data_IF_489305564014
#
_entry.id   IF_489305564014
#
_cell.length_a   1.000
_cell.length_b   1.000
_cell.length_c   1.000
_cell.angle_alpha   90.00
_cell.angle_beta   90.00
_cell.angle_gamma   90.00
#
_symmetry.space_group_name_H-M   'P 1'
#
loop_
_entity.id
_entity.type
_entity.pdbx_description
1 polymer ?
#
# COMPACT_ATOMS: atom_id res chain seq x y z
N UNK A 1 -0.85 -18.13 55.06
CA UNK A 1 -2.02 -17.18 54.39
C UNK A 1 -1.74 -16.34 53.95
N UNK A 2 -0.89 -16.02 52.70
CA UNK A 2 0.03 -15.39 52.16
C UNK A 2 0.15 -15.37 51.14
N UNK A 3 -1.22 -15.79 49.79
CA UNK A 3 -0.96 -15.93 48.46
C UNK A 3 -2.10 -15.01 48.20
N UNK A 4 -3.54 -14.80 48.44
CA UNK A 4 -3.96 -13.19 48.01
C UNK A 4 -3.50 -12.39 47.43
N UNK A 5 -2.96 -11.83 48.32
CA UNK A 5 -2.36 -10.24 48.07
C UNK A 5 -1.88 -10.30 46.93
N UNK A 6 -0.92 -10.81 45.76
CA UNK A 6 -0.03 -10.98 44.86
C UNK A 6 -1.06 -10.81 43.22
N UNK A 7 -1.83 -11.47 43.35
CA UNK A 7 -2.70 -11.55 42.52
C UNK A 7 -3.46 -10.58 42.17
N UNK A 8 -3.91 -9.78 42.77
CA UNK A 8 -4.87 -8.48 42.48
C UNK A 8 -3.80 -7.33 41.79
N UNK A 9 -2.57 -6.79 42.67
CA UNK A 9 -1.62 -6.13 41.49
C UNK A 9 -1.42 -6.42 40.30
N UNK A 10 -1.39 -7.64 39.61
CA UNK A 10 -1.15 -8.29 38.57
C UNK A 10 -1.90 -8.18 37.37
N UNK A 11 -3.69 -7.95 38.36
CA UNK A 11 -4.44 -7.75 37.99
C UNK A 11 -5.06 -6.06 37.24
N UNK A 12 -4.77 -5.22 38.36
CA UNK A 12 -4.88 -4.07 37.89
C UNK A 12 -3.76 -3.35 37.19
N UNK A 13 -2.29 -4.19 36.43
CA UNK A 13 -1.67 -3.50 35.86
C UNK A 13 -1.57 -4.22 34.30
N UNK A 14 -2.24 -5.59 34.42
CA UNK A 14 -3.00 -5.74 32.86
C UNK A 14 -4.11 -5.36 32.42
N UNK A 15 -4.97 -4.47 33.20
CA UNK A 15 -5.83 -3.42 32.51
C UNK A 15 -5.39 -2.20 32.22
N UNK A 16 -4.60 -1.68 33.04
CA UNK A 16 -3.86 0.12 32.34
C UNK A 16 -3.30 -0.22 31.10
N UNK A 17 -2.71 -1.52 30.95
CA UNK A 17 -1.67 -1.84 29.40
C UNK A 17 -2.37 -1.75 28.65
N UNK A 18 -4.06 -2.15 28.42
CA UNK A 18 -5.33 -1.98 27.59
C UNK A 18 -5.63 -0.73 26.66
N UNK A 19 -5.60 0.41 27.29
CA UNK A 19 -5.83 1.49 27.91
C UNK A 19 -5.22 2.75 27.04
N UNK A 20 -4.58 2.46 26.60
CA UNK A 20 -3.09 3.79 25.90
C UNK A 20 -2.69 3.37 24.50
N UNK A 21 -3.25 2.94 23.43
CA UNK A 21 -2.47 3.08 22.29
C UNK A 21 -1.80 4.06 21.88
N UNK A 22 -0.18 3.83 22.08
CA UNK A 22 0.66 5.12 21.98
C UNK A 22 0.01 6.19 20.56
N UNK A 23 -0.19 7.15 21.17
CA UNK A 23 -0.34 8.11 19.63
C UNK A 23 0.37 8.09 18.10
N UNK A 24 1.05 7.69 18.63
CA UNK A 24 2.36 7.11 16.67
C UNK A 24 0.85 5.91 16.33
N UNK A 25 0.37 4.76 17.26
CA UNK A 25 0.11 3.72 16.62
C UNK A 25 -1.45 4.34 15.83
N UNK A 26 -1.89 5.32 16.95
CA UNK A 26 -3.27 6.14 16.40
C UNK A 26 -2.94 7.00 15.31
N UNK A 27 -1.89 7.82 15.16
CA UNK A 27 -1.62 8.39 13.83
C UNK A 27 -1.20 7.09 12.37
N UNK A 28 -0.40 6.31 12.87
CA UNK A 28 -0.29 5.18 11.87
C UNK A 28 -1.73 4.51 11.05
N UNK A 29 -2.67 4.23 11.77
CA UNK A 29 -4.29 3.83 12.06
C UNK A 29 -4.70 4.33 10.77
N UNK A 30 -4.79 5.79 11.36
CA UNK A 30 -5.38 6.91 10.76
C UNK A 30 -4.93 6.89 9.12
N UNK A 31 -3.58 6.99 8.86
CA UNK A 31 -2.73 7.34 8.13
C UNK A 31 -2.79 6.44 7.17
N UNK A 32 -3.28 4.93 7.46
CA UNK A 32 -3.62 3.69 7.09
C UNK A 32 -4.87 4.06 6.06
N UNK A 33 -5.82 4.67 7.05
CA UNK A 33 -7.38 4.72 6.26
C UNK A 33 -7.53 5.60 5.40
N UNK A 34 -6.69 7.09 5.45
CA UNK A 34 -7.14 8.15 4.94
C UNK A 34 -6.27 7.94 3.24
N UNK A 35 -4.76 7.15 3.56
CA UNK A 35 -4.43 6.77 2.16
C UNK A 35 -4.97 5.84 1.57
N UNK A 36 -5.53 4.60 2.15
CA UNK A 36 -6.98 3.82 1.71
C UNK A 36 -7.86 3.98 1.08
N UNK A 37 -7.88 5.24 1.66
CA UNK A 37 -9.73 6.26 0.65
C UNK A 37 -8.37 6.84 -0.25
N UNK A 38 -8.01 7.74 -0.19
CA UNK A 38 -7.88 8.22 -1.31
C UNK A 38 -6.77 7.47 -2.77
N UNK A 39 -6.25 6.06 -2.33
CA UNK A 39 -6.80 5.00 -3.39
C UNK A 39 -7.56 4.71 -4.30
N UNK A 40 -8.24 4.04 -2.89
CA UNK A 40 -9.58 3.99 -3.23
C UNK A 40 -10.24 5.18 -4.63
N UNK A 41 -10.39 6.31 -4.21
CA UNK A 41 -10.98 7.10 -5.02
C UNK A 41 -9.99 7.62 -6.33
N UNK A 42 -8.97 7.60 -5.91
CA UNK A 42 -7.35 7.56 -7.01
C UNK A 42 -7.85 6.57 -8.16
N UNK A 43 -8.39 5.60 -7.80
CA UNK A 43 -8.61 4.08 -8.48
C UNK A 43 -9.79 4.17 -9.79
N UNK A 44 -10.74 5.42 -8.91
CA UNK A 44 -12.35 5.15 -9.39
C UNK A 44 -12.12 6.79 -10.25
N UNK A 45 -11.34 8.03 -9.97
CA UNK A 45 -11.28 9.15 -10.61
C UNK A 45 -10.41 8.88 -11.79
N UNK A 46 -9.84 8.21 -12.24
CA UNK A 46 -8.50 8.29 -13.51
C UNK A 46 -10.11 7.88 -14.82
N UNK A 47 -9.42 8.59 -15.82
CA UNK A 47 -10.53 8.41 -16.79
C UNK A 47 -9.95 7.25 -17.84
N UNK A 48 -11.25 6.53 -18.36
CA UNK A 48 -11.04 5.28 -19.43
C UNK A 48 -10.39 5.86 -20.24
N UNK A 49 -8.91 6.27 -20.38
CA UNK A 49 -7.84 6.68 -21.77
C UNK A 49 -7.85 5.49 -22.73
N UNK A 50 -8.61 4.30 -22.43
CA UNK A 50 -8.46 2.41 -23.34
C UNK A 50 -7.13 2.51 -23.18
N UNK A 51 -6.28 2.72 -22.50
CA UNK A 51 -4.64 2.04 -22.33
C UNK A 51 -4.07 1.24 -21.31
N UNK A 52 -3.94 0.00 -21.48
CA UNK A 52 -4.00 -0.80 -20.11
C UNK A 52 -3.05 -0.46 -19.16
N UNK A 53 -3.34 -0.37 -17.87
CA UNK A 53 -2.32 -0.19 -16.61
C UNK A 53 -2.51 1.50 -16.24
N UNK A 54 -3.13 2.31 -17.49
CA UNK A 54 -2.67 3.51 -16.86
C UNK A 54 -3.32 4.08 -15.74
N UNK A 55 -4.58 3.41 -15.21
CA UNK A 55 -5.07 3.57 -14.02
C UNK A 55 -4.22 3.94 -12.31
N UNK A 56 -3.00 2.85 -12.46
CA UNK A 56 -1.81 2.81 -11.61
C UNK A 56 -1.08 4.51 -11.38
N UNK A 57 -0.88 5.15 -12.17
CA UNK A 57 -0.45 6.51 -12.46
C UNK A 57 -1.62 7.60 -10.68
N UNK A 58 -2.55 7.23 -10.68
CA UNK A 58 -3.19 7.90 -9.44
C UNK A 58 -3.16 6.65 -8.18
N UNK A 59 -3.20 5.57 -8.05
CA UNK A 59 -4.03 4.83 -7.04
C UNK A 59 -2.28 4.37 -6.47
N UNK A 60 -1.41 3.75 -7.46
CA UNK A 60 -0.48 3.05 -7.13
C UNK A 60 0.36 3.93 -6.43
N UNK A 61 0.61 5.57 -7.42
CA UNK A 61 1.65 6.28 -6.80
C UNK A 61 1.02 6.66 -5.05
N UNK A 62 -0.14 7.16 -4.91
CA UNK A 62 -0.46 7.66 -3.73
C UNK A 62 -0.10 6.18 -2.21
N UNK A 63 -0.62 4.81 -3.25
CA UNK A 63 0.07 3.37 -2.30
C UNK A 63 1.21 3.69 -1.85
N UNK A 64 2.66 3.86 -2.98
CA UNK A 64 3.85 4.07 -2.58
C UNK A 64 4.69 5.13 -2.02
N UNK A 65 3.77 6.34 -1.90
CA UNK A 65 3.89 7.46 -0.91
C UNK A 65 3.53 7.31 0.67
N UNK A 66 2.11 6.73 0.73
CA UNK A 66 1.46 5.95 1.66
C UNK A 66 2.18 5.16 2.81
N UNK A 67 3.01 4.20 1.95
CA UNK A 67 3.67 2.66 2.51
C UNK A 67 5.07 3.63 2.54
N UNK A 68 5.47 4.74 2.08
CA UNK A 68 6.97 5.63 2.50
C UNK A 68 6.70 6.33 4.09
N UNK A 69 5.84 6.81 4.35
CA UNK A 69 5.43 7.76 4.78
C UNK A 69 5.07 6.86 6.17
N UNK A 70 4.59 6.00 6.70
CA UNK A 70 4.59 4.89 7.47
C UNK A 70 5.49 3.57 7.74
N UNK A 71 6.46 3.82 8.23
CA UNK A 71 7.64 3.15 8.32
C UNK A 71 7.18 1.90 9.62
N UNK A 72 6.10 0.85 9.31
CA UNK A 72 5.94 -0.54 9.87
C UNK A 72 5.42 -1.80 9.22
N UNK A 73 6.42 -2.77 9.80
CA UNK A 73 5.72 -3.68 8.78
C UNK A 73 4.18 -3.93 8.48
N UNK A 74 4.25 -4.46 7.55
CA UNK A 74 2.95 -4.78 7.08
C UNK A 74 1.51 -3.59 6.66
N UNK A 75 2.48 -2.62 6.75
CA UNK A 75 1.81 -1.61 6.15
C UNK A 75 1.09 -1.22 4.75
N UNK A 76 1.87 -1.79 3.88
CA UNK A 76 1.26 -1.94 2.40
C UNK A 76 0.45 -3.07 2.30
N UNK A 77 0.38 -4.10 3.33
CA UNK A 77 -0.74 -4.99 3.01
C UNK A 77 -2.04 -4.20 3.68
N UNK A 78 -1.63 -3.41 4.95
CA UNK A 78 -3.15 -2.88 5.51
C UNK A 78 -3.59 -1.65 4.37
N UNK A 79 -2.99 -1.21 4.26
CA UNK A 79 -3.33 -0.08 3.06
C UNK A 79 -3.89 -0.31 1.85
N UNK A 80 -3.44 -1.97 1.58
CA UNK A 80 -4.46 -2.84 0.39
C UNK A 80 -5.93 -3.21 0.94
N UNK A 81 -5.84 -3.27 2.11
CA UNK A 81 -7.24 -3.81 2.66
C UNK A 81 -7.92 -2.55 2.85
N UNK A 82 -7.49 -1.57 3.76
CA UNK A 82 -8.11 -0.49 3.67
C UNK A 82 -8.13 0.43 2.14
N UNK A 83 -7.99 -0.15 1.13
CA UNK A 83 -8.51 -0.01 -0.32
C UNK A 83 -9.40 -0.69 -0.71
N UNK A 84 -9.14 -1.85 -0.57
CA UNK A 84 -10.37 -2.98 -0.64
C UNK A 84 -11.70 -1.73 0.08
N UNK A 85 -11.94 -2.11 1.31
CA UNK A 85 -12.74 -1.30 1.96
C UNK A 85 -13.90 -0.20 1.48
N UNK A 86 -12.59 0.78 1.42
CA UNK A 86 -13.15 1.99 0.88
C UNK A 86 -14.23 2.10 -0.75
N UNK A 87 -12.98 0.87 -1.21
CA UNK A 87 -13.90 0.74 -2.76
C UNK A 87 -14.89 -0.30 -2.76
N UNK A 88 -15.82 -0.40 -2.20
CA UNK A 88 -17.08 -0.88 -1.84
C UNK A 88 -18.28 0.23 -2.18
N UNK A 89 -18.01 1.53 -0.97
CA UNK A 89 -18.50 3.13 -1.48
C UNK A 89 -18.13 3.50 -2.66
N UNK A 90 -17.16 3.62 -3.31
CA UNK A 90 -16.53 4.05 -4.15
C UNK A 90 -16.44 3.77 -5.26
N UNK A 91 -17.67 2.04 -5.45
CA UNK A 91 -18.55 1.86 -6.76
C UNK A 91 -17.29 0.93 -7.11
N UNK A 92 -16.84 0.19 -6.53
CA UNK A 92 -15.79 -0.92 -7.26
C UNK A 92 -17.07 -2.23 -7.54
N UNK A 93 -17.21 -2.53 -8.75
CA UNK A 93 -17.60 -3.93 -9.31
C UNK A 93 -17.24 -5.01 -8.75
N UNK A 94 -16.23 -5.47 -7.94
CA UNK A 94 -16.24 -6.88 -7.61
C UNK A 94 -15.84 -7.10 -6.19
N UNK A 95 -16.04 -8.61 -5.46
CA UNK A 95 -16.59 -8.84 -4.46
C UNK A 95 -14.85 -8.46 -3.29
N UNK A 96 -15.44 -7.74 -2.29
CA UNK A 96 -14.66 -7.65 -1.51
C UNK A 96 -13.34 -8.40 -1.13
N UNK A 97 -13.11 -9.73 -1.12
CA UNK A 97 -12.07 -10.58 -1.04
C UNK A 97 -11.04 -10.32 -2.30
N UNK A 98 -11.89 -10.31 -3.98
CA UNK A 98 -11.66 -9.83 -4.89
C UNK A 98 -10.52 -8.84 -5.02
N UNK A 99 -11.10 -7.62 -4.48
CA UNK A 99 -10.11 -6.33 -3.97
C UNK A 99 -9.35 -6.46 -3.17
N UNK A 100 -9.70 -7.03 -1.83
CA UNK A 100 -8.71 -7.38 -0.82
C UNK A 100 -6.97 -8.36 -1.84
N UNK A 101 -7.59 -9.54 -2.49
CA UNK A 101 -6.49 -10.04 -3.34
C UNK A 101 -5.53 -9.19 -4.17
N UNK A 102 -6.52 -8.19 -4.86
CA UNK A 102 -5.98 -7.11 -5.67
C UNK A 102 -5.16 -6.37 -5.05
N UNK A 103 -5.53 -5.26 -4.77
CA UNK A 103 -4.61 -4.11 -3.73
C UNK A 103 -4.01 -5.32 -2.28
N UNK A 104 -4.14 -6.00 -1.30
CA UNK A 104 -3.52 -6.20 -0.41
C UNK A 104 -2.24 -7.32 -1.40
N UNK A 105 -2.08 -7.97 -2.22
CA UNK A 105 -0.87 -8.83 -2.62
C UNK A 105 0.20 -7.34 -3.18
N UNK A 106 -0.56 -6.43 -3.79
CA UNK A 106 0.74 -4.87 -4.45
C UNK A 106 0.79 -4.64 -3.10
N UNK A 107 0.35 -4.46 -1.54
CA UNK A 107 0.82 -3.92 -0.57
C UNK A 107 1.81 -4.71 0.13
N UNK A 108 1.64 -6.10 0.02
CA UNK A 108 2.40 -6.99 0.35
C UNK A 108 4.10 -6.93 -0.67
N UNK A 109 3.56 -6.60 -1.67
CA UNK A 109 4.73 -6.19 -2.48
C UNK A 109 5.86 -5.20 -1.87
N UNK A 110 5.06 -3.80 -1.86
CA UNK A 110 5.52 -2.66 -1.40
C UNK A 110 6.46 -2.80 0.54
N UNK A 111 5.88 -3.76 1.22
CA UNK A 111 6.25 -3.64 2.29
C UNK A 111 7.15 -4.79 2.01
N UNK A 112 7.76 -5.71 1.05
CA UNK A 112 8.62 -6.76 0.64
C UNK A 112 9.66 -5.61 0.14
N UNK A 113 9.39 -4.69 -0.73
CA UNK A 113 10.31 -3.97 -1.15
C UNK A 113 10.85 -2.88 0.17
N UNK A 114 9.61 -2.34 0.98
CA UNK A 114 10.09 -1.69 2.00
C UNK A 114 11.40 -1.96 2.94
N UNK A 115 10.96 -3.48 3.37
CA UNK A 115 12.68 -4.08 3.66
C UNK A 115 14.04 -4.05 3.38
N UNK A 116 13.68 -4.72 2.08
CA UNK A 116 15.29 -4.25 1.37
C UNK A 116 15.60 -2.95 1.78
N UNK A 117 17.24 -2.97 1.91
CA UNK A 117 17.73 -1.65 1.97
C UNK A 117 18.30 -1.15 0.61
N UNK A 118 18.34 -2.01 -0.26
CA UNK A 118 18.66 -1.88 -1.44
C UNK A 118 17.02 -0.76 -2.09
N UNK A 119 15.67 -1.67 -2.07
CA UNK A 119 15.15 -1.00 -2.62
C UNK A 119 13.69 0.20 -1.72
N UNK A 120 14.54 0.38 -0.71
CA UNK A 120 13.80 1.70 -0.31
C UNK A 120 13.05 2.38 -0.81
N UNK A 121 11.82 2.83 -0.53
CA UNK A 121 11.22 3.28 -1.21
C UNK A 121 11.19 4.87 -1.18
N UNK A 122 11.84 5.45 -0.10
CA UNK A 122 12.38 6.50 -0.02
C UNK A 122 13.45 7.00 -0.41
N UNK A 123 14.22 6.14 -1.80
CA UNK A 123 15.46 5.98 -3.01
C UNK A 123 14.27 6.21 -4.27
N UNK A 124 14.80 7.00 -5.04
CA UNK A 124 14.24 7.23 -6.37
C UNK A 124 13.90 5.38 -6.82
N UNK A 125 14.74 4.76 -6.99
CA UNK A 125 15.34 3.57 -7.63
C UNK A 125 14.03 2.48 -6.40
N UNK A 126 14.31 2.40 -5.42
CA UNK A 126 13.64 1.61 -4.65
C UNK A 126 12.38 1.43 -5.33
N UNK A 127 11.22 3.20 -4.96
CA UNK A 127 10.30 2.96 -5.33
C UNK A 127 9.94 2.84 -6.89
N UNK A 128 10.72 3.30 -7.47
CA UNK A 128 10.25 2.48 -9.81
C UNK A 128 10.37 1.35 -9.26
N UNK A 129 11.35 0.59 -8.84
CA UNK A 129 10.97 -1.23 -8.69
C UNK A 129 10.25 -1.94 -8.03
N UNK A 130 10.17 -1.06 -6.65
CA UNK A 130 8.71 -1.42 -6.10
C UNK A 130 7.48 -1.41 -6.54
N UNK A 131 6.88 -0.12 -7.24
CA UNK A 131 6.22 0.50 -8.33
C UNK A 131 5.88 -0.63 -9.36
N UNK A 132 6.76 -0.69 -9.77
CA UNK A 132 7.12 -1.43 -11.02
C UNK A 132 6.17 -3.19 -10.95
N UNK A 133 7.00 -3.83 -9.69
CA UNK A 133 6.83 -5.43 -9.07
C UNK A 133 5.37 -5.06 -8.96
N UNK A 134 5.07 -4.00 -7.57
CA UNK A 134 3.72 -4.11 -7.59
C UNK A 134 2.49 -4.24 -8.40
N UNK A 135 2.95 -3.00 -9.40
CA UNK A 135 2.13 -3.36 -11.03
C UNK A 135 2.03 -4.01 -11.55
N UNK A 136 3.15 -5.00 -11.67
CA UNK A 136 3.22 -6.31 -12.33
C UNK A 136 2.41 -7.43 -11.76
N UNK A 137 2.13 -7.53 -10.49
CA UNK A 137 1.48 -8.68 -9.78
C UNK A 137 0.36 -8.41 -9.94
N UNK A 138 -0.42 -6.88 -9.47
CA UNK A 138 -1.73 -7.28 -9.67
C UNK A 138 -1.92 -7.50 -11.58
N UNK A 139 -1.19 -7.29 -12.17
CA UNK A 139 -1.50 -7.76 -14.08
C UNK A 139 -1.41 -9.14 -14.06
N UNK A 140 -0.72 -9.51 -13.12
CA UNK A 140 -0.44 -11.30 -13.47
C UNK A 140 -1.99 -12.06 -12.29
N UNK A 141 -2.18 -11.17 -11.37
CA UNK A 141 -3.71 -11.71 -10.56
C UNK A 141 -4.64 -11.32 -11.61
N UNK A 142 -4.42 -10.35 -12.50
CA UNK A 142 -6.06 -10.43 -13.35
C UNK A 142 -5.68 -11.68 -14.81
N UNK A 143 -4.43 -11.52 -15.20
CA UNK A 143 -4.48 -12.72 -16.47
C UNK A 143 -4.50 -13.93 -15.76
N UNK A 144 -4.06 -14.47 -14.54
CA UNK A 144 -4.66 -15.47 -13.29
C UNK A 144 -5.81 -15.80 -14.06
N UNK A 145 -6.28 -14.95 -12.87
CA UNK A 145 -7.96 -15.29 -13.33
C UNK A 145 -8.26 -15.67 -14.90
N UNK A 146 -7.92 -14.68 -15.32
CA UNK A 146 -8.56 -14.93 -16.99
C UNK A 146 -8.65 -15.97 -17.44
N UNK A 147 -7.11 -16.81 -17.30
CA UNK A 147 -6.75 -17.60 -17.73
C UNK A 147 -7.48 -19.28 -17.49
N UNK A 148 -8.12 -18.52 -16.31
CA UNK A 148 -8.53 -20.39 -15.66
C UNK A 148 -9.93 -19.90 -16.40
N UNK A 149 -10.26 -18.95 -17.18
CA UNK A 149 -11.83 -19.30 -18.04
C UNK A 149 -11.39 -20.09 -19.37
N UNK A 150 -12.18 -20.92 -19.83
CA UNK A 150 -11.94 -22.11 -21.10
C UNK A 150 -11.78 -20.90 -22.27
N UNK A 151 -12.39 -20.37 -22.23
CA UNK A 151 -12.71 -19.80 -23.45
C UNK A 151 -11.49 -18.59 -23.92
N UNK A 152 -10.43 -18.17 -23.00
CA UNK A 152 -9.53 -17.25 -23.03
C UNK A 152 -8.16 -17.91 -23.74
N UNK A 153 -7.88 -19.11 -24.12
CA UNK A 153 -6.91 -19.72 -24.19
C UNK A 153 -5.90 -20.17 -26.12
N UNK A 154 -6.60 -19.01 -26.70
CA UNK A 154 -5.89 -19.26 -28.17
C UNK A 154 -5.72 -17.94 -28.49
N UNK A 155 -6.54 -16.65 -28.21
CA UNK A 155 -6.21 -15.25 -28.48
C UNK A 155 -5.54 -14.74 -27.33
N UNK A 156 -4.65 -14.31 -27.87
CA UNK A 156 -3.71 -12.57 -27.29
C UNK A 156 -2.75 -13.28 -26.74
N UNK A 157 -1.59 -13.71 -27.14
CA UNK A 157 -0.46 -13.32 -26.54
C UNK A 157 0.73 -11.90 -26.80
N UNK A 158 0.48 -11.44 -27.81
CA UNK A 158 0.95 -10.42 -28.42
C UNK A 158 0.23 -9.43 -27.53
N UNK A 159 -1.15 -9.04 -27.62
CA UNK A 159 -2.14 -7.97 -26.75
C UNK A 159 -1.35 -8.36 -25.23
N UNK A 160 -1.00 -9.43 -24.61
CA UNK A 160 -0.43 -9.80 -23.13
C UNK A 160 0.28 -9.38 -23.02
N UNK A 161 1.43 -9.28 -23.46
CA UNK A 161 3.03 -8.88 -23.53
C UNK A 161 2.54 -7.41 -23.68
N UNK A 162 1.98 -7.04 -24.63
CA UNK A 162 1.98 -5.72 -24.74
C UNK A 162 1.34 -4.96 -23.60
N UNK A 163 -0.01 -5.26 -23.15
CA UNK A 163 -0.35 -5.23 -21.86
C UNK A 163 0.62 -4.86 -20.57
N UNK A 164 1.48 -6.64 -20.30
CA UNK A 164 2.33 -6.15 -19.56
C UNK A 164 3.11 -4.93 -19.70
N UNK A 165 4.16 -4.67 -20.99
CA UNK A 165 5.03 -3.96 -21.22
C UNK A 165 4.13 -2.67 -20.37
N UNK A 166 2.65 -2.11 -20.95
CA UNK A 166 2.51 -1.09 -20.61
C UNK A 166 2.27 -0.81 -18.80
N UNK A 167 1.58 -2.03 -18.11
CA UNK A 167 1.75 -1.97 -16.79
C UNK A 167 3.06 -1.89 -16.12
N UNK A 168 4.45 -2.54 -16.85
CA UNK A 168 6.06 -2.26 -16.48
C UNK A 168 5.71 -0.98 -16.75
N UNK A 169 5.43 0.01 -17.44
CA UNK A 169 5.73 1.66 -17.52
C UNK A 169 5.31 2.12 -16.77
N UNK A 170 3.69 2.07 -16.42
CA UNK A 170 2.58 2.75 -15.77
C UNK A 170 3.39 2.47 -14.05
N UNK A 171 3.58 1.15 -13.55
CA UNK A 171 4.14 1.16 -12.43
C UNK A 171 5.38 1.48 -12.20
N UNK A 172 6.41 1.66 -13.06
CA UNK A 172 7.41 2.42 -13.04
C UNK A 172 7.71 4.08 -12.60
N UNK A 173 6.45 4.49 -13.50
CA UNK A 173 5.97 5.83 -13.61
C UNK A 173 5.53 6.36 -12.08
N UNK A 174 4.56 5.38 -11.86
CA UNK A 174 4.01 5.43 -10.48
C UNK A 174 4.77 5.65 -8.85
N UNK A 175 5.96 4.63 -9.03
CA UNK A 175 7.29 4.60 -8.02
C UNK A 175 7.61 5.66 -8.18
N UNK A 176 7.64 6.50 -8.94
CA UNK A 176 8.75 7.40 -9.42
C UNK A 176 7.95 8.76 -8.99
N UNK A 177 6.28 8.47 -9.10
CA UNK A 177 5.41 9.79 -8.49
C UNK A 177 5.75 9.97 -7.08
N UNK A 178 5.12 8.40 -6.45
CA UNK A 178 4.85 7.85 -5.09
C UNK A 178 5.90 8.18 -4.49
N UNK A 179 7.35 8.14 -4.80
CA UNK A 179 8.39 9.11 -4.21
C UNK A 179 8.72 10.53 -4.44
N UNK A 180 8.01 11.06 -5.63
CA UNK A 180 7.84 12.62 -5.65
C UNK A 180 7.19 13.02 -4.54
N UNK A 181 5.72 12.56 -4.57
CA UNK A 181 4.44 12.76 -3.41
C UNK A 181 5.39 12.66 -2.06
N UNK A 182 6.02 11.75 -1.54
CA UNK A 182 6.87 11.44 -0.42
C UNK A 182 8.09 12.33 -0.12
N UNK A 183 8.90 12.81 -1.23
CA UNK A 183 9.31 13.75 -1.20
C UNK A 183 9.28 15.44 -0.59
N UNK A 184 8.16 15.52 -1.36
CA UNK A 184 7.53 16.84 -1.28
C UNK A 184 7.21 17.40 0.41
N UNK A 185 6.23 16.21 0.69
CA UNK A 185 5.49 16.56 1.96
C UNK A 185 6.03 15.19 3.46
N UNK A 186 7.73 15.30 2.86
CA UNK A 186 8.24 14.52 4.53
C UNK A 186 8.92 15.79 5.23
N UNK A 187 8.68 15.39 7.08
CA UNK A 187 8.79 16.32 7.72
C UNK A 187 10.07 16.95 7.88
N UNK A 188 10.18 17.90 7.74
CA UNK A 188 11.67 18.91 7.92
C UNK A 188 12.18 18.35 9.41
N UNK A 189 13.32 18.07 9.45
CA UNK A 189 14.04 17.64 10.99
C UNK A 189 14.20 19.13 11.34
N UNK A 190 13.65 19.92 12.42
CA UNK A 190 14.28 20.97 12.46
C UNK A 190 15.38 20.54 14.06
N UNK A 191 16.81 21.12 13.24
CA UNK A 191 17.72 20.67 13.60
C UNK A 191 17.81 21.89 15.04
N UNK A 192 17.61 21.20 16.18
CA UNK A 192 17.63 22.43 17.49
C UNK A 192 18.76 22.87 17.50
N UNK A 193 19.46 23.93 17.28
CA UNK A 193 20.52 24.56 17.32
C UNK A 193 20.37 25.23 19.27
N UNK A 194 20.67 24.25 19.47
CA UNK A 194 20.92 24.52 21.08
C UNK A 194 22.80 24.07 21.29
N UNK A 195 23.47 24.80 20.39
CA UNK A 195 24.72 25.17 20.65
C UNK A 195 24.97 26.16 22.38
N UNK A 196 25.32 25.50 23.32
CA UNK A 196 25.18 26.06 24.14
C UNK A 196 27.00 26.51 23.97
N UNK A 197 26.93 27.90 24.02
CA UNK A 197 28.42 28.66 24.47
C UNK A 197 28.04 29.81 25.27
#
# INVERSE_FOLDING_TARGET
MTDKCMTVHQQETAIELGGQASPRLLLQILGIVIFGAMVAVGKKATMNLGISGHSALLWLSVMVAGRAFIQRDGVGFALGVSTALWGIPAGFNHSLLHNIGLYGSTGIVLDLAARSSLLDLRRPLGAIIAGALAHMVKFLFIVGKASASVTAKRFVLVGVLQSATLHLIFGISAGLIGYGIWRLFKPRQCKSENSSS
#
